data_IF_463386363418
#
_entry.id   IF_463386363418
#
_cell.length_a   1.000
_cell.length_b   1.000
_cell.length_c   1.000
_cell.angle_alpha   90.00
_cell.angle_beta   90.00
_cell.angle_gamma   90.00
#
_symmetry.space_group_name_H-M   'P 1'
#
loop_
_entity.id
_entity.type
_entity.pdbx_description
1 polymer ?
#
# COMPACT_ATOMS: atom_id res chain seq x y z
N UNK A 1 -17.79 -24.41 -7.16
CA UNK A 1 -16.73 -23.17 -6.97
C UNK A 1 -16.49 -22.98 -5.70
N UNK A 2 -15.21 -22.25 -5.17
CA UNK A 2 -14.97 -22.37 -4.15
C UNK A 2 -15.24 -20.52 -3.54
N UNK A 3 -16.18 -20.31 -2.29
CA UNK A 3 -16.21 -18.94 -2.33
C UNK A 3 -15.40 -18.61 -1.71
N UNK A 4 -14.59 -17.50 -1.47
CA UNK A 4 -13.82 -16.72 -0.41
C UNK A 4 -13.94 -15.57 0.10
N UNK A 5 -14.21 -14.88 1.27
CA UNK A 5 -14.76 -13.93 1.57
C UNK A 5 -13.54 -12.51 1.63
N UNK A 6 -13.27 -11.99 1.15
CA UNK A 6 -11.95 -10.99 0.93
C UNK A 6 -12.29 -9.42 1.37
N UNK A 7 -11.62 -9.26 2.40
CA UNK A 7 -11.92 -7.86 3.26
C UNK A 7 -11.00 -6.55 2.37
N UNK A 8 -11.13 -5.55 1.57
CA UNK A 8 -10.00 -4.67 1.99
C UNK A 8 -9.63 -4.13 2.73
N UNK A 9 -8.37 -3.13 2.80
CA UNK A 9 -7.69 -2.96 4.50
C UNK A 9 -8.85 -1.55 4.76
N UNK A 10 -8.63 -0.35 3.69
CA UNK A 10 -9.50 0.79 3.06
C UNK A 10 -9.46 1.26 1.46
N UNK A 11 -10.30 1.92 1.33
CA UNK A 11 -10.60 2.97 -0.17
C UNK A 11 -9.44 3.28 -0.23
N UNK A 12 -8.42 2.97 -1.52
CA UNK A 12 -7.00 3.93 -2.15
C UNK A 12 -6.95 3.30 -3.53
N UNK A 13 -6.50 4.23 -4.07
CA UNK A 13 -6.29 4.14 -5.59
C UNK A 13 -5.07 3.42 -5.65
N UNK A 14 -3.91 3.16 -4.86
CA UNK A 14 -2.83 2.20 -5.48
C UNK A 14 -3.29 0.74 -4.97
N UNK A 15 -4.85 0.17 -4.61
CA UNK A 15 -5.27 -0.66 -4.61
C UNK A 15 -6.01 -1.00 -5.67
N UNK A 16 -5.89 -0.27 -6.96
CA UNK A 16 -6.66 -0.13 -8.35
C UNK A 16 -6.44 -1.85 -8.64
N UNK A 17 -5.48 -2.48 -8.92
CA UNK A 17 -4.77 -4.16 -9.40
C UNK A 17 -5.98 -4.79 -8.40
N UNK A 18 -6.21 -5.02 -7.14
CA UNK A 18 -7.24 -5.44 -6.62
C UNK A 18 -8.68 -5.52 -6.98
N UNK A 19 -9.27 -4.19 -7.06
CA UNK A 19 -10.05 -3.57 -7.57
C UNK A 19 -10.12 -3.99 -9.36
N UNK A 20 -9.56 -4.17 -10.24
CA UNK A 20 -9.52 -4.89 -11.24
C UNK A 20 -9.56 -6.47 -11.62
N UNK A 21 -8.84 -6.86 -10.43
CA UNK A 21 -8.99 -8.42 -10.41
C UNK A 21 -10.21 -8.91 -10.41
N UNK A 22 -10.95 -8.15 -9.53
CA UNK A 22 -12.47 -8.33 -9.35
C UNK A 22 -13.48 -8.12 -10.47
N UNK A 23 -13.32 -6.78 -11.06
CA UNK A 23 -14.20 -6.36 -11.71
C UNK A 23 -13.99 -6.78 -13.25
N UNK A 24 -12.11 -7.35 -13.52
CA UNK A 24 -12.57 -8.02 -14.82
C UNK A 24 -12.71 -9.60 -14.82
N UNK A 25 -13.08 -10.15 -13.59
CA UNK A 25 -13.48 -10.80 -13.31
C UNK A 25 -12.37 -12.57 -13.37
N UNK A 26 -11.26 -12.17 -13.24
CA UNK A 26 -9.89 -13.10 -13.28
C UNK A 26 -10.09 -13.76 -12.24
N UNK A 27 -10.70 -13.42 -11.02
CA UNK A 27 -11.13 -14.78 -9.95
C UNK A 27 -12.16 -15.69 -10.33
N UNK A 28 -13.37 -15.69 -10.80
CA UNK A 28 -14.26 -16.25 -11.67
C UNK A 28 -13.14 -17.11 -12.75
N UNK A 29 -12.58 -16.97 -13.16
CA UNK A 29 -11.86 -17.53 -14.53
C UNK A 29 -10.97 -18.61 -13.86
N UNK A 30 -10.52 -18.23 -12.43
CA UNK A 30 -9.92 -19.55 -11.88
C UNK A 30 -10.79 -20.37 -11.60
N UNK A 31 -11.54 -20.27 -11.11
CA UNK A 31 -12.89 -21.21 -10.69
C UNK A 31 -13.24 -20.37 -9.00
N UNK A 32 -13.03 -19.40 -8.38
CA UNK A 32 -13.10 -18.90 -7.20
C UNK A 32 -13.90 -17.84 -7.67
N UNK A 33 -15.39 -17.95 -6.48
CA UNK A 33 -16.18 -16.41 -6.18
C UNK A 33 -15.93 -16.00 -4.53
N UNK A 34 -15.21 -14.46 -5.63
CA UNK A 34 -14.28 -13.72 -4.01
C UNK A 34 -15.85 -12.77 -3.69
N UNK A 35 -16.29 -12.75 -2.86
CA UNK A 35 -16.88 -11.92 -2.02
C UNK A 35 -16.07 -10.95 -1.47
N UNK A 36 -15.81 -9.80 -2.08
CA UNK A 36 -15.61 -8.40 -1.55
C UNK A 36 -16.28 -7.43 -0.85
N UNK A 37 -15.64 -7.56 0.45
CA UNK A 37 -16.07 -6.32 2.21
C UNK A 37 -15.35 -5.47 1.50
N UNK A 38 -16.15 -4.62 1.89
CA UNK A 38 -15.81 -3.16 2.20
C UNK A 38 -15.26 -2.98 3.42
N UNK A 39 -14.27 -2.38 3.58
CA UNK A 39 -13.93 -2.05 5.54
C UNK A 39 -13.98 -0.63 5.40
N UNK A 40 -14.40 0.09 6.19
CA UNK A 40 -14.46 1.07 6.93
C UNK A 40 -13.04 2.03 7.52
N UNK A 41 -12.67 1.37 8.01
CA UNK A 41 -11.20 1.22 9.09
C UNK A 41 -10.22 0.71 8.58
N UNK A 42 -9.28 1.24 8.57
CA UNK A 42 -7.67 0.56 8.61
C UNK A 42 -7.76 -0.27 9.92
N UNK A 43 -7.07 -1.70 9.24
CA UNK A 43 -6.48 -2.93 9.73
C UNK A 43 -7.69 -3.58 10.39
N UNK A 44 -9.39 -3.56 10.33
CA UNK A 44 -10.22 -4.57 10.28
C UNK A 44 -9.80 -5.71 9.40
N UNK A 45 -9.46 -5.56 8.22
CA UNK A 45 -9.51 -7.15 7.69
C UNK A 45 -8.42 -8.05 8.62
N UNK A 46 -7.46 -7.47 9.09
CA UNK A 46 -6.66 -8.32 10.10
C UNK A 46 -7.22 -8.59 10.72
N UNK A 47 -7.96 -7.99 11.82
CA UNK A 47 -9.06 -8.45 12.81
C UNK A 47 -10.09 -9.41 12.86
N UNK A 48 -10.69 -9.45 11.43
CA UNK A 48 -11.67 -10.04 10.53
C UNK A 48 -10.67 -11.53 10.45
N UNK A 49 -9.43 -11.43 10.16
CA UNK A 49 -9.03 -12.82 9.70
C UNK A 49 -8.90 -13.68 10.90
N UNK A 50 -8.30 -12.61 12.35
CA UNK A 50 -7.98 -13.61 13.47
C UNK A 50 -9.42 -14.21 14.02
N UNK A 51 -10.98 -13.74 14.21
CA UNK A 51 -11.75 -13.87 14.40
C UNK A 51 -12.52 -14.88 13.54
N UNK A 52 -12.09 -15.05 12.19
CA UNK A 52 -12.70 -15.93 11.01
C UNK A 52 -13.73 -15.37 10.23
N UNK A 53 -14.16 -13.86 10.26
CA UNK A 53 -15.36 -13.89 9.85
C UNK A 53 -14.80 -13.15 8.16
N UNK A 54 -13.67 -13.16 7.85
CA UNK A 54 -12.71 -13.31 6.59
C UNK A 54 -11.70 -14.18 6.63
N UNK A 55 -11.71 -14.94 5.34
CA UNK A 55 -10.89 -15.63 4.53
C UNK A 55 -9.81 -15.25 4.56
N UNK A 56 -9.46 -13.67 3.64
CA UNK A 56 -7.66 -13.50 3.43
C UNK A 56 -8.41 -11.77 3.38
N UNK A 57 -7.65 -10.92 3.24
CA UNK A 57 -7.65 -9.64 3.31
C UNK A 57 -6.05 -8.97 2.84
N UNK A 58 -6.33 -7.82 2.23
CA UNK A 58 -5.40 -7.61 1.87
C UNK A 58 -4.43 -6.19 2.22
N UNK A 59 -3.26 -5.69 2.71
CA UNK A 59 -3.14 -4.68 3.13
C UNK A 59 -1.09 -4.85 3.48
N UNK A 60 -0.56 -3.90 4.41
CA UNK A 60 0.49 -3.48 4.70
C UNK A 60 0.93 -5.05 5.28
N UNK A 61 2.19 -5.34 4.88
CA UNK A 61 3.09 -6.40 6.17
C UNK A 61 3.25 -6.03 7.38
N UNK A 62 3.62 -5.05 7.44
CA UNK A 62 3.71 -4.49 9.00
C UNK A 62 3.37 -5.12 9.96
N UNK A 63 1.87 -5.84 9.99
CA UNK A 63 0.95 -6.15 11.28
C UNK A 63 1.67 -7.58 11.34
N UNK A 64 2.03 -8.33 10.00
CA UNK A 64 2.73 -10.27 10.04
C UNK A 64 3.89 -10.03 10.72
N UNK A 65 4.68 -8.61 10.43
CA UNK A 65 5.88 -8.20 10.97
C UNK A 65 5.85 -7.75 12.34
N UNK A 66 5.12 -7.29 13.05
CA UNK A 66 4.76 -6.86 14.36
C UNK A 66 4.58 -8.30 14.87
N UNK A 67 3.47 -8.86 14.43
CA UNK A 67 2.76 -10.27 14.82
C UNK A 67 4.04 -11.10 15.10
N UNK A 68 5.21 -11.49 14.42
CA UNK A 68 5.81 -12.25 14.19
C UNK A 68 7.05 -12.08 14.99
N UNK A 69 7.50 -10.80 14.87
CA UNK A 69 8.40 -10.14 16.01
C UNK A 69 8.44 -10.40 17.68
N UNK A 70 7.05 -10.67 17.81
CA UNK A 70 5.98 -11.01 19.23
C UNK A 70 6.11 -12.30 19.28
N UNK A 71 5.80 -13.17 18.33
CA UNK A 71 6.04 -14.56 18.26
C UNK A 71 5.79 -15.18 17.19
N UNK A 72 7.25 -15.33 16.82
CA UNK A 72 7.26 -16.32 15.62
C UNK A 72 6.59 -17.53 15.12
N UNK A 73 5.75 -18.22 15.77
CA UNK A 73 4.17 -19.03 15.58
C UNK A 73 3.23 -17.96 15.43
N UNK A 74 3.51 -16.82 14.59
CA UNK A 74 2.17 -16.24 14.61
C UNK A 74 1.10 -16.33 13.58
N UNK A 75 0.32 -16.50 13.75
CA UNK A 75 -1.00 -16.95 12.64
C UNK A 75 -1.18 -16.42 11.44
N UNK A 76 -0.90 -15.28 11.44
CA UNK A 76 -0.59 -14.36 10.22
C UNK A 76 0.70 -14.54 9.42
N UNK A 77 0.11 -14.37 8.00
CA UNK A 77 1.24 -14.68 6.91
C UNK A 77 0.56 -13.93 5.73
N UNK A 78 1.87 -13.64 5.28
CA UNK A 78 1.52 -12.89 3.68
C UNK A 78 1.60 -13.95 2.63
N UNK A 79 1.26 -13.67 1.52
CA UNK A 79 1.32 -14.38 0.20
C UNK A 79 0.89 -13.77 -0.95
N UNK A 80 1.07 -13.50 -1.74
CA UNK A 80 0.92 -12.26 -3.33
C UNK A 80 1.12 -10.88 -3.46
N UNK A 81 2.31 -10.78 -3.47
CA UNK A 81 2.64 -8.78 -3.40
C UNK A 81 1.85 -8.32 -4.73
N UNK A 82 1.89 -7.15 -4.44
CA UNK A 82 0.51 -6.63 -5.39
C UNK A 82 1.23 -4.98 -5.64
N UNK A 83 1.32 -4.24 -4.16
CA UNK A 83 1.86 -3.04 -4.58
C UNK A 83 3.51 -3.58 -4.01
N UNK A 84 4.44 -3.09 -4.71
CA UNK A 84 5.71 -3.29 -4.67
C UNK A 84 6.39 -2.54 -3.89
N UNK A 85 5.78 -0.74 -4.53
CA UNK A 85 6.74 0.38 -3.30
C UNK A 85 5.98 1.13 -3.26
N UNK A 86 6.37 2.33 -2.07
CA UNK A 86 5.45 2.64 -1.70
C UNK A 86 4.78 4.17 -2.18
N UNK A 87 3.54 4.01 -2.11
CA UNK A 87 2.26 5.21 -2.85
C UNK A 87 2.64 6.36 -2.39
N UNK A 88 3.24 6.74 -1.66
CA UNK A 88 3.17 8.28 -0.99
C UNK A 88 3.75 9.11 -1.40
N UNK A 89 3.67 10.32 -1.19
CA UNK A 89 4.36 11.17 -1.62
C UNK A 89 4.63 12.33 -0.68
N UNK A 90 5.12 13.22 -0.63
CA UNK A 90 5.16 14.49 -0.12
C UNK A 90 5.08 15.89 -1.03
N UNK A 91 4.04 16.23 -1.24
CA UNK A 91 3.46 17.51 -1.88
C UNK A 91 3.81 18.96 -0.72
N UNK A 92 4.07 19.80 -1.99
CA UNK A 92 4.10 21.41 -1.03
C UNK A 92 4.18 22.28 -1.93
N UNK A 93 4.75 23.38 -1.91
CA UNK A 93 4.61 24.77 -2.62
C UNK A 93 5.23 24.81 -2.81
N UNK A 94 5.94 25.34 -4.43
CA UNK A 94 7.04 25.65 -5.12
C UNK A 94 7.50 26.81 -4.39
N UNK A 95 9.36 26.08 -4.05
CA UNK A 95 9.71 27.06 -2.83
C UNK A 95 10.27 28.12 -3.84
N UNK A 96 10.41 27.91 -5.49
CA UNK A 96 11.64 28.30 -5.58
C UNK A 96 12.84 27.78 -6.39
N UNK A 97 12.93 26.51 -5.41
CA UNK A 97 14.54 25.98 -5.72
C UNK A 97 13.84 24.45 -5.75
N UNK A 98 15.27 23.56 -5.66
CA UNK A 98 14.88 21.60 -5.53
C UNK A 98 15.17 21.60 -4.40
N UNK A 99 14.07 20.73 -3.59
CA UNK A 99 13.72 20.60 -2.55
C UNK A 99 14.72 18.98 -2.15
N UNK A 100 15.22 19.26 -0.81
CA UNK A 100 15.28 18.21 -0.33
C UNK A 100 14.84 17.75 1.19
N UNK A 101 15.09 16.46 1.75
CA UNK A 101 14.35 15.82 2.75
C UNK A 101 15.36 16.99 4.35
N UNK A 102 16.18 16.95 3.89
CA UNK A 102 16.88 17.75 4.48
C UNK A 102 16.62 19.48 5.15
N UNK A 103 15.45 19.99 4.07
CA UNK A 103 14.96 20.87 4.60
C UNK A 103 13.27 21.29 5.09
N UNK A 104 12.79 20.09 5.68
CA UNK A 104 11.35 19.52 6.52
C UNK A 104 11.38 20.25 7.67
N UNK A 105 12.61 20.09 8.30
CA UNK A 105 12.77 21.09 9.86
C UNK A 105 12.39 22.21 9.79
N UNK A 106 12.69 23.33 8.73
CA UNK A 106 12.82 24.49 8.57
C UNK A 106 10.89 24.56 8.05
N UNK A 107 10.27 23.64 7.80
CA UNK A 107 8.75 23.88 7.43
C UNK A 107 8.05 23.38 8.09
N UNK A 108 6.54 23.67 8.22
CA UNK A 108 5.63 23.27 8.39
C UNK A 108 4.79 22.02 7.58
N UNK A 109 4.96 20.85 8.66
CA UNK A 109 5.18 19.79 8.07
C UNK A 109 3.81 19.01 8.67
N UNK A 110 2.97 17.91 7.81
CA UNK A 110 2.49 17.10 8.37
C UNK A 110 2.57 15.57 7.69
N UNK A 111 2.36 14.69 8.53
CA UNK A 111 2.93 13.36 8.33
C UNK A 111 1.99 12.67 8.14
N UNK A 112 1.28 11.72 8.01
CA UNK A 112 0.02 10.55 7.68
C UNK A 112 0.06 10.10 8.65
N UNK A 113 -1.10 9.91 10.09
CA UNK A 113 -1.98 9.64 10.75
C UNK A 113 -2.58 8.47 10.82
N UNK A 114 -3.35 8.28 10.32
CA UNK A 114 -3.98 7.30 9.51
C UNK A 114 -3.65 5.32 9.53
N UNK A 115 -2.32 5.72 9.10
CA UNK A 115 -1.87 4.72 8.87
C UNK A 115 -0.77 4.64 9.34
N UNK A 116 0.35 3.81 10.28
CA UNK A 116 1.54 3.92 10.47
C UNK A 116 2.52 3.72 9.84
N UNK A 117 2.67 2.82 8.75
CA UNK A 117 3.73 1.92 7.40
C UNK A 117 4.37 3.46 6.99
N UNK A 118 3.46 4.39 6.13
CA UNK A 118 4.20 6.03 5.79
C UNK A 118 4.97 6.37 6.08
N UNK A 119 4.38 6.83 7.43
CA UNK A 119 5.22 7.59 8.86
C UNK A 119 6.46 7.08 9.25
N UNK A 120 6.40 5.83 9.12
CA UNK A 120 7.66 4.52 9.51
C UNK A 120 8.62 4.62 8.50
N UNK A 121 8.26 4.50 7.44
CA UNK A 121 9.11 5.00 5.83
C UNK A 121 9.79 6.15 5.69
N UNK A 122 9.05 7.33 5.73
CA UNK A 122 9.37 7.81 5.58
C UNK A 122 10.68 8.97 7.08
N UNK A 123 10.96 7.96 8.38
CA UNK A 123 11.46 8.29 9.34
C UNK A 123 12.87 8.08 8.75
N UNK A 124 12.88 6.85 8.39
CA UNK A 124 14.07 5.70 8.15
C UNK A 124 14.81 7.01 6.64
N UNK A 125 13.96 7.32 5.86
CA UNK A 125 14.35 7.95 4.88
C UNK A 125 15.23 9.43 5.29
N UNK A 126 14.37 9.84 6.17
CA UNK A 126 15.15 11.28 6.80
C UNK A 126 16.34 10.87 7.83
N UNK A 127 16.41 10.01 8.02
CA UNK A 127 17.40 9.86 9.24
C UNK A 127 18.71 9.31 8.08
N UNK A 128 18.32 8.45 7.08
CA UNK A 128 19.45 7.64 6.03
C UNK A 128 19.68 9.77 5.03
N UNK A 129 19.26 10.09 5.22
CA UNK A 129 19.77 11.65 4.60
C UNK A 129 20.24 12.53 5.70
N UNK A 130 20.16 12.14 7.27
CA UNK A 130 20.98 13.15 8.07
C UNK A 130 20.22 14.27 8.51
N UNK A 131 18.54 13.92 8.85
CA UNK A 131 18.00 14.33 9.08
C UNK A 131 17.70 14.51 10.92
N UNK A 132 17.74 15.33 11.94
CA UNK A 132 17.19 15.05 13.19
C UNK A 132 15.57 15.15 13.40
N UNK A 133 15.46 13.86 13.57
CA UNK A 133 13.80 14.21 13.74
C UNK A 133 13.22 14.87 15.01
N UNK A 134 14.07 15.27 15.83
CA UNK A 134 13.43 15.89 16.78
C UNK A 134 13.16 17.42 16.63
N UNK A 135 13.41 17.74 15.56
CA UNK A 135 13.26 19.14 14.88
C UNK A 135 12.73 19.19 13.97
N UNK A 136 11.77 18.09 13.50
CA UNK A 136 10.76 18.91 12.40
C UNK A 136 9.66 19.20 13.52
N UNK A 137 8.84 20.14 12.57
CA UNK A 137 7.68 21.00 13.30
C UNK A 137 6.90 20.40 12.51
N UNK A 138 6.13 18.72 13.18
CA UNK A 138 5.44 18.06 12.64
C UNK A 138 4.25 18.08 13.13
N UNK A 139 3.19 18.40 12.21
CA UNK A 139 1.40 18.19 12.67
C UNK A 139 1.33 17.07 13.06
N UNK A 140 0.46 16.87 14.03
CA UNK A 140 -0.09 15.39 14.06
C UNK A 140 -1.72 15.42 14.38
N UNK A 141 -1.99 14.36 14.21
CA UNK A 141 -3.99 14.08 14.93
C UNK A 141 -4.73 14.66 13.61
N UNK A 142 -4.31 15.03 12.33
CA UNK A 142 -5.52 15.34 11.57
C UNK A 142 -5.45 14.02 10.35
N UNK A 143 -6.69 14.17 9.51
CA UNK A 143 -6.16 13.70 8.13
C UNK A 143 -6.01 13.56 7.54
N UNK A 144 -5.43 13.03 6.57
CA UNK A 144 -4.77 13.57 5.14
C UNK A 144 -5.63 14.84 4.15
N UNK A 145 -7.38 14.67 4.71
CA UNK A 145 -7.89 15.29 3.88
C UNK A 145 -7.56 16.69 4.37
N UNK A 146 -7.52 16.75 6.06
CA UNK A 146 -7.39 18.23 6.70
C UNK A 146 -6.22 18.64 5.99
N UNK A 147 -5.19 17.74 5.61
CA UNK A 147 -3.62 18.19 5.59
C UNK A 147 -3.73 18.90 4.34
N UNK A 148 -4.69 17.92 3.78
CA UNK A 148 -4.60 18.83 1.96
C UNK A 148 -5.15 20.16 2.06
N UNK A 149 -6.71 20.12 2.63
CA UNK A 149 -6.80 21.44 2.93
C UNK A 149 -6.02 22.52 3.71
N UNK A 150 -5.51 22.00 4.87
CA UNK A 150 -4.79 23.27 5.09
C UNK A 150 -3.01 23.58 4.43
N UNK A 151 -2.83 22.60 3.61
CA UNK A 151 -2.15 22.66 2.31
C UNK A 151 -3.05 23.81 1.56
N UNK A 152 -3.87 23.96 0.53
CA UNK A 152 -4.37 24.59 0.15
C UNK A 152 -4.76 25.71 0.41
N UNK A 153 -4.84 26.21 2.08
CA UNK A 153 -5.15 27.22 2.91
C UNK A 153 -3.79 27.70 3.54
N UNK A 154 -2.79 27.51 2.75
CA UNK A 154 -1.38 27.88 3.57
C UNK A 154 -0.98 27.69 4.83
N UNK A 155 -1.64 26.88 5.42
CA UNK A 155 -1.32 26.75 7.02
C UNK A 155 -0.35 25.46 7.13
N UNK A 156 -0.30 24.67 6.00
CA UNK A 156 1.04 23.87 5.87
C UNK A 156 1.68 24.02 4.60
N UNK A 157 2.85 23.75 4.87
CA UNK A 157 4.15 24.28 3.42
C UNK A 157 4.10 22.84 2.77
N UNK A 158 4.45 21.38 3.62
CA UNK A 158 4.32 20.19 3.25
C UNK A 158 3.56 19.18 3.74
N UNK A 159 3.08 18.35 2.90
CA UNK A 159 1.92 17.29 3.52
C UNK A 159 2.44 15.53 2.80
N UNK A 160 2.35 14.79 3.79
CA UNK A 160 2.54 13.71 2.96
C UNK A 160 1.18 12.77 2.72
N UNK A 161 0.98 12.53 1.42
CA UNK A 161 -0.17 11.64 1.11
C UNK A 161 -0.29 10.99 0.00
N UNK A 162 -1.59 10.26 -0.32
CA UNK A 162 -1.34 9.40 -1.11
C UNK A 162 -2.00 9.89 -2.44
N UNK A 163 -2.49 9.25 -3.46
CA UNK A 163 -3.38 9.72 -4.54
C UNK A 163 -4.66 9.43 -4.51
N UNK A 164 -5.61 10.51 -4.74
CA UNK A 164 -5.76 11.14 -5.51
C UNK A 164 -5.08 12.67 -5.38
N UNK A 165 -4.53 13.16 -3.74
CA UNK A 165 -4.12 14.32 -3.41
C UNK A 165 -3.27 15.06 -4.55
N UNK A 166 -2.34 14.09 -4.74
CA UNK A 166 -1.32 14.90 -5.63
C UNK A 166 -1.75 15.29 -6.75
N UNK A 167 -2.55 14.61 -7.31
CA UNK A 167 -2.80 14.94 -8.70
C UNK A 167 -4.03 16.04 -8.46
N UNK A 168 -4.74 16.31 -7.35
CA UNK A 168 -5.63 17.39 -7.18
C UNK A 168 -5.21 18.58 -7.00
N UNK A 169 -3.67 18.88 -6.22
CA UNK A 169 -2.80 19.61 -5.49
C UNK A 169 -2.31 20.23 -6.96
N UNK A 170 -1.45 19.45 -7.86
CA UNK A 170 -0.83 19.63 -8.95
C UNK A 170 -2.37 20.64 -10.05
N UNK A 171 -3.29 19.83 -10.40
CA UNK A 171 -4.72 20.40 -10.97
C UNK A 171 -4.86 21.96 -10.81
N UNK A 172 -4.76 22.10 -9.15
CA UNK A 172 -5.17 23.57 -7.97
C UNK A 172 -4.26 24.37 -8.29
N UNK A 173 -3.39 24.05 -8.52
CA UNK A 173 -1.84 24.63 -8.32
C UNK A 173 -1.68 24.85 -6.95
N UNK A 174 -1.89 24.10 -5.77
CA UNK A 174 -2.07 24.39 -4.59
C UNK A 174 -0.59 23.66 -3.63
N UNK A 175 0.21 22.74 -5.06
CA UNK A 175 1.48 22.64 -4.74
C UNK A 175 2.03 21.56 -5.68
N UNK A 176 3.43 21.20 -5.75
CA UNK A 176 4.09 20.22 -6.67
C UNK A 176 4.16 18.99 -5.97
N UNK A 177 5.10 18.04 -6.49
CA UNK A 177 5.36 16.61 -5.99
C UNK A 177 6.68 17.37 -5.74
N UNK A 178 7.15 16.74 -4.32
CA UNK A 178 8.78 17.79 -4.01
C UNK A 178 9.39 15.74 -3.74
N UNK A 179 8.64 14.39 -3.36
CA UNK A 179 9.49 13.51 -3.16
C UNK A 179 8.08 12.39 -3.39
N UNK A 180 8.77 11.53 -3.88
CA UNK A 180 8.11 10.08 -3.96
C UNK A 180 8.33 8.99 -3.66
N UNK A 181 7.79 8.46 -2.64
CA UNK A 181 8.26 7.67 -1.52
C UNK A 181 8.91 6.37 -2.38
N UNK A 182 8.50 5.60 -3.80
CA UNK A 182 8.42 5.37 -4.44
C UNK A 182 10.08 4.89 -5.04
N UNK A 183 10.73 6.30 -4.79
CA UNK A 183 12.30 6.35 -5.10
C UNK A 183 12.81 5.36 -4.02
N UNK A 184 12.75 5.24 -3.03
CA UNK A 184 13.40 4.51 -2.14
C UNK A 184 13.72 2.78 -2.65
N UNK A 185 13.04 2.18 -3.51
CA UNK A 185 13.03 1.10 -4.31
C UNK A 185 11.65 -0.35 -3.67
N UNK A 186 11.91 -1.17 -3.97
CA UNK A 186 11.25 -2.35 -3.40
C UNK A 186 10.56 -2.42 -1.95
N UNK A 187 9.92 -2.46 -1.31
CA UNK A 187 9.31 -1.87 -0.14
C UNK A 187 8.43 -3.25 0.53
N UNK A 188 7.39 -4.15 -0.79
CA UNK A 188 6.56 -5.09 -0.40
C UNK A 188 5.53 -4.17 0.89
N UNK A 189 5.15 -3.09 -0.42
CA UNK A 189 4.05 -2.22 0.53
C UNK A 189 2.61 -3.00 0.43
N UNK A 190 1.86 -3.61 -0.13
CA UNK A 190 0.87 -4.63 0.00
C UNK A 190 0.85 -5.81 -0.74
N UNK A 191 0.42 -6.67 0.27
CA UNK A 191 0.14 -8.26 -0.06
C UNK A 191 -1.32 -9.17 0.15
N UNK A 192 -1.60 -9.63 -0.14
CA UNK A 192 -2.83 -10.73 0.61
C UNK A 192 -1.92 -11.10 1.91
N UNK A 193 -2.55 -10.83 2.48
CA UNK A 193 -2.61 -11.49 4.15
C UNK A 193 -3.63 -12.63 4.43
N UNK A 194 -3.17 -13.86 5.10
CA UNK A 194 -4.67 -15.10 5.88
C UNK A 194 -3.37 -15.48 7.15
N UNK A 195 -4.20 -16.23 7.59
CA UNK A 195 -4.33 -16.95 8.90
C UNK A 195 -2.90 -18.40 8.76
N UNK A 196 -2.90 -18.64 8.92
CA UNK A 196 -1.57 -20.20 8.48
C UNK A 196 -2.88 -21.54 8.47
N UNK A 197 -3.62 -21.31 9.34
CA UNK A 197 -4.71 -22.50 9.44
C UNK A 197 -5.95 -21.96 8.23
N UNK A 198 -6.37 -20.71 7.72
CA UNK A 198 -6.88 -20.18 6.45
C UNK A 198 -6.12 -20.87 4.91
N UNK A 199 -4.73 -20.87 5.35
CA UNK A 199 -3.86 -21.52 4.21
C UNK A 199 -4.39 -22.71 4.02
N UNK A 200 -4.12 -23.31 4.82
CA UNK A 200 -4.27 -24.63 4.88
C UNK A 200 -5.48 -25.26 4.33
N UNK A 201 -6.97 -24.21 5.01
CA UNK A 201 -8.22 -24.64 4.56
C UNK A 201 -8.38 -24.63 3.00
N UNK A 202 -7.86 -23.06 2.76
CA UNK A 202 -7.98 -22.54 1.17
C UNK A 202 -6.77 -22.57 0.39
N UNK A 203 -6.33 -23.18 0.45
CA UNK A 203 -5.04 -23.63 -0.24
C UNK A 203 -5.21 -23.56 -1.81
N UNK A 204 -6.12 -24.95 -2.16
CA UNK A 204 -6.34 -24.74 -3.57
C UNK A 204 -7.07 -23.21 -4.28
N UNK A 205 -7.60 -23.15 -3.52
CA UNK A 205 -8.58 -21.57 -3.57
C UNK A 205 -7.50 -20.08 -3.83
N UNK A 206 -6.69 -20.41 -2.54
CA UNK A 206 -5.69 -19.05 -2.81
C UNK A 206 -4.46 -19.41 -3.86
N UNK A 207 -4.15 -20.59 -4.48
CA UNK A 207 -3.31 -20.78 -5.50
C UNK A 207 -3.75 -20.17 -6.40
N UNK A 208 -5.17 -20.37 -6.92
CA UNK A 208 -6.03 -19.59 -7.58
C UNK A 208 -5.88 -18.64 -8.04
N UNK A 209 -6.49 -17.52 -6.63
CA UNK A 209 -6.47 -15.97 -6.51
C UNK A 209 -4.73 -15.62 -6.70
N UNK A 210 -3.70 -16.36 -6.53
CA UNK A 210 -2.78 -15.69 -6.82
C UNK A 210 -2.43 -15.76 -7.95
N UNK A 211 -2.91 -17.00 -9.26
CA UNK A 211 -3.16 -17.14 -10.38
C UNK A 211 -3.87 -15.73 -10.99
N UNK A 212 -5.11 -15.81 -10.56
CA UNK A 212 -6.05 -14.16 -11.31
C UNK A 212 -4.71 -12.82 -11.02
N UNK A 213 -4.40 -12.95 -10.01
CA UNK A 213 -3.43 -11.63 -9.95
C UNK A 213 -2.10 -11.37 -10.51
N UNK A 214 -1.86 -12.34 -11.03
CA UNK A 214 -0.83 -12.86 -12.13
C UNK A 214 -1.37 -12.33 -13.43
N UNK A 215 -2.39 -12.82 -13.68
CA UNK A 215 -3.52 -12.50 -14.49
C UNK A 215 -3.30 -10.81 -14.93
N UNK A 216 -3.79 -10.49 -14.08
CA UNK A 216 -3.86 -9.10 -13.70
C UNK A 216 -2.80 -8.29 -13.63
N UNK A 217 -1.72 -8.90 -12.98
CA UNK A 217 -0.68 -8.00 -13.16
C UNK A 217 0.14 -8.34 -14.69
N UNK A 218 -0.13 -8.99 -15.62
CA UNK A 218 -0.04 -8.90 -17.06
C UNK A 218 -0.81 -8.03 -17.22
N UNK A 219 -2.03 -8.15 -17.29
CA UNK A 219 -2.87 -7.38 -17.96
C UNK A 219 -2.83 -5.98 -17.90
N UNK A 220 -2.06 -5.23 -16.68
CA UNK A 220 -1.96 -4.58 -15.98
C UNK A 220 -0.36 -3.65 -17.22
N UNK A 221 0.37 -4.42 -17.59
CA UNK A 221 1.41 -4.47 -18.25
C UNK A 221 1.11 -3.72 -19.40
N UNK A 222 -0.20 -4.45 -19.73
CA UNK A 222 -0.39 -3.88 -21.12
C UNK A 222 -1.63 -3.19 -21.45
N UNK A 223 -1.98 -2.82 -20.38
CA UNK A 223 -3.43 -1.88 -20.59
C UNK A 223 -3.07 -0.24 -20.09
N UNK A 224 -3.49 0.84 -20.42
CA UNK A 224 -3.31 2.04 -20.16
C UNK A 224 -3.98 2.39 -18.71
N UNK A 225 -3.53 3.75 -18.12
CA UNK A 225 -4.33 4.04 -17.09
C UNK A 225 -5.90 4.67 -17.31
N UNK A 226 -6.04 4.79 -18.42
CA UNK A 226 -7.45 5.22 -18.58
C UNK A 226 -8.21 3.57 -18.85
N UNK A 227 -7.63 2.80 -19.26
CA UNK A 227 -8.64 1.09 -19.38
C UNK A 227 -8.23 0.87 -17.57
N UNK A 228 -7.50 1.13 -16.86
CA UNK A 228 -7.27 0.59 -15.38
C UNK A 228 -8.57 1.69 -14.94
N UNK A 229 -8.59 2.78 -15.39
CA UNK A 229 -9.49 3.82 -14.97
C UNK A 229 -10.98 3.50 -14.84
N UNK A 230 -11.43 3.05 -16.38
CA UNK A 230 -12.49 2.24 -16.61
C UNK A 230 -12.80 0.93 -16.06
N UNK A 231 -12.32 0.50 -15.82
CA UNK A 231 -12.47 -0.90 -14.57
C UNK A 231 -12.85 -0.44 -13.44
N UNK A 232 -11.87 0.24 -12.59
CA UNK A 232 -11.61 0.67 -11.01
C UNK A 232 -12.51 2.26 -10.59
N UNK A 233 -13.16 2.91 -11.55
CA UNK A 233 -14.00 3.85 -11.64
C UNK A 233 -15.14 3.93 -10.29
N UNK A 234 -15.93 2.71 -10.33
CA UNK A 234 -16.68 2.41 -9.39
C UNK A 234 -16.61 1.97 -7.95
N UNK A 235 -15.16 2.19 -8.05
CA UNK A 235 -14.58 2.07 -6.67
C UNK A 235 -14.38 3.34 -6.20
N UNK A 236 -14.20 4.74 -6.87
CA UNK A 236 -13.92 5.81 -6.68
C UNK A 236 -14.74 7.19 -7.12
N UNK A 237 -16.11 6.73 -6.42
CA UNK A 237 -17.51 7.36 -6.89
C UNK A 237 -16.90 9.30 -6.46
N UNK A 238 -15.99 9.77 -5.64
CA UNK A 238 -15.87 11.05 -4.89
C UNK A 238 -14.57 11.51 -6.04
N UNK A 239 -13.88 10.79 -6.92
CA UNK A 239 -12.78 11.12 -7.65
C UNK A 239 -13.07 11.20 -9.07
N UNK A 240 -12.93 12.61 -9.16
CA UNK A 240 -13.23 12.76 -10.72
C UNK A 240 -12.43 11.94 -12.23
N UNK A 241 -12.73 11.58 -13.14
CA UNK A 241 -12.20 10.92 -14.02
C UNK A 241 -11.12 11.21 -14.15
N UNK A 242 -10.92 12.61 -14.56
CA UNK A 242 -9.55 12.97 -15.02
C UNK A 242 -8.13 12.83 -14.05
N UNK A 243 -8.80 12.92 -12.75
CA UNK A 243 -7.43 12.64 -11.70
C UNK A 243 -7.45 11.64 -11.07
N UNK A 244 -8.45 10.47 -11.33
CA UNK A 244 -8.64 9.31 -11.11
C UNK A 244 -7.42 8.30 -12.35
N UNK A 245 -7.25 8.76 -13.52
CA UNK A 245 -6.73 8.26 -14.73
C UNK A 245 -5.14 9.03 -14.13
N UNK A 246 -5.06 10.29 -13.77
CA UNK A 246 -3.59 11.36 -13.50
C UNK A 246 -2.71 10.16 -12.94
N UNK A 247 -4.30 9.98 -11.51
CA UNK A 247 -3.19 9.32 -10.67
C UNK A 247 -2.85 8.00 -10.99
N UNK A 248 -3.74 6.80 -11.66
CA UNK A 248 -3.37 5.70 -11.63
C UNK A 248 -2.05 5.98 -12.82
N UNK A 249 -1.47 6.68 -13.96
CA UNK A 249 -0.93 6.95 -14.99
C UNK A 249 -0.01 7.26 -13.99
N UNK A 250 0.51 8.13 -12.94
CA UNK A 250 1.70 8.42 -11.91
C UNK A 250 1.85 7.19 -11.31
N UNK A 251 1.38 6.41 -10.55
CA UNK A 251 1.68 5.47 -9.92
C UNK A 251 2.06 4.53 -10.68
N UNK A 252 1.75 4.51 -12.46
CA UNK A 252 2.22 3.25 -13.30
C UNK A 252 3.49 3.57 -13.93
N UNK A 253 4.01 5.24 -13.65
CA UNK A 253 5.49 5.71 -14.35
C UNK A 253 5.91 5.56 -12.84
N UNK A 254 5.95 5.34 -11.71
CA UNK A 254 6.38 5.47 -10.16
C UNK A 254 6.80 3.98 -10.24
N UNK A 255 6.22 2.64 -10.79
CA UNK A 255 6.36 1.75 -10.97
C UNK A 255 6.29 0.78 -9.97
N UNK A 256 5.20 1.37 -8.68
CA UNK A 256 4.43 0.90 -7.24
C UNK A 256 4.33 -0.29 -7.39
N UNK A 257 3.02 -0.86 -8.56
CA UNK A 257 2.72 -2.42 -8.51
C UNK A 257 4.11 -3.12 -9.04
N UNK A 258 3.36 -4.33 -8.37
CA UNK A 258 4.66 -5.71 -8.30
C UNK A 258 4.13 -6.47 -9.72
N UNK A 259 4.92 -6.62 -10.32
CA UNK A 259 5.19 -7.37 -11.51
C UNK A 259 4.73 -8.82 -11.78
N UNK A 260 4.98 -9.40 -10.75
CA UNK A 260 4.69 -10.94 -9.84
C UNK A 260 4.54 -11.12 -8.59
N UNK A 261 3.36 -11.86 -8.38
CA UNK A 261 2.91 -12.30 -7.14
C UNK A 261 3.97 -12.63 -6.40
N UNK A 262 5.47 -12.58 -6.88
CA UNK A 262 5.96 -13.56 -5.50
C UNK A 262 6.77 -12.06 -4.82
N UNK A 263 6.84 -12.71 -3.14
CA UNK A 263 7.28 -11.14 -2.23
C UNK A 263 8.51 -11.10 -2.16
N UNK A 264 8.80 -9.96 -3.29
CA UNK A 264 10.52 -9.44 -2.60
C UNK A 264 11.16 -9.76 -1.05
N UNK A 265 11.99 -10.77 -1.72
CA UNK A 265 12.83 -10.29 -0.13
C UNK A 265 13.91 -9.45 0.05
N UNK A 266 13.91 -8.70 -1.06
CA UNK A 266 15.07 -7.39 -0.47
C UNK A 266 14.17 -6.36 -0.51
N UNK A 267 12.59 -6.40 -0.56
CA UNK A 267 11.56 -5.14 -0.31
C UNK A 267 11.25 -5.55 1.30
N UNK A 268 10.96 -7.01 1.49
CA UNK A 268 10.29 -7.05 2.97
C UNK A 268 11.59 -6.63 3.95
N UNK A 269 13.31 -7.10 3.52
CA UNK A 269 14.09 -6.29 4.75
C UNK A 269 13.93 -4.79 4.68
N UNK A 270 14.11 -4.28 3.52
CA UNK A 270 13.43 -2.59 3.73
C UNK A 270 13.10 -2.33 4.53
N UNK A 271 11.25 -2.64 4.35
CA UNK A 271 10.11 -2.82 5.19
C UNK A 271 10.42 -2.86 6.56
N UNK A 272 11.15 -3.89 7.07
CA UNK A 272 11.12 -4.20 8.45
C UNK A 272 12.33 -3.48 9.22
N UNK A 273 13.65 -2.73 7.76
CA UNK A 273 14.33 -2.08 8.21
C UNK A 273 13.82 -0.98 8.74
N UNK A 274 12.78 0.08 8.03
CA UNK A 274 11.81 0.79 8.42
C UNK A 274 11.52 0.63 9.64
N UNK A 275 11.06 -0.28 9.73
CA UNK A 275 10.08 -0.24 10.82
C UNK A 275 10.67 -0.51 12.40
N UNK A 276 12.37 -0.96 12.20
CA UNK A 276 13.07 -1.39 13.45
C UNK A 276 13.50 0.43 13.62
N UNK A 277 14.02 0.61 12.62
CA UNK A 277 14.96 2.33 12.68
C UNK A 277 13.49 3.53 13.49
N UNK A 278 12.17 2.96 12.81
CA UNK A 278 11.03 3.61 13.77
C UNK A 278 10.98 3.21 15.16
N UNK A 279 11.51 2.17 15.25
CA UNK A 279 10.71 1.80 16.28
C UNK A 279 9.72 1.14 16.83
N UNK A 280 9.18 0.39 15.55
CA UNK A 280 7.40 0.02 15.85
C UNK A 280 8.07 -2.02 16.28
N UNK A 281 9.08 -2.13 15.67
CA UNK A 281 9.88 -3.63 15.98
C UNK A 281 10.95 -3.15 16.77
N UNK A 282 11.28 -4.32 17.69
CA UNK A 282 12.64 -4.14 18.45
C UNK A 282 13.61 -5.27 17.88
N UNK A 283 13.33 -6.13 17.12
CA UNK A 283 13.85 -7.01 15.68
C UNK A 283 13.08 -7.12 14.62
N UNK A 284 14.18 -7.42 14.03
CA UNK A 284 13.57 -8.10 12.67
C UNK A 284 13.20 -9.61 12.82
N UNK A 285 12.11 -9.90 12.31
CA UNK A 285 11.76 -11.10 12.28
C UNK A 285 12.40 -11.77 10.80
N UNK A 286 12.04 -13.33 10.72
CA UNK A 286 12.83 -13.67 9.37
C UNK A 286 11.57 -13.98 8.63
N UNK A 287 12.14 -13.83 7.07
CA UNK A 287 11.12 -13.34 6.37
C UNK A 287 10.26 -14.77 6.19
N UNK A 288 11.01 -15.82 6.52
CA UNK A 288 10.04 -17.47 6.41
C UNK A 288 8.94 -17.58 7.44
N UNK A 289 9.37 -16.62 8.03
CA UNK A 289 8.00 -16.81 9.62
C UNK A 289 6.82 -15.33 9.22
N UNK A 290 7.11 -14.80 8.56
CA UNK A 290 6.35 -13.66 7.56
C UNK A 290 5.71 -14.21 6.41
N UNK A 291 6.24 -14.90 5.70
CA UNK A 291 5.82 -14.71 4.45
C UNK A 291 5.79 -16.24 3.57
N UNK A 292 4.46 -16.74 3.28
CA UNK A 292 4.07 -17.87 2.42
C UNK A 292 4.53 -18.23 1.37
N UNK A 293 5.74 -17.88 0.83
CA UNK A 293 5.82 -18.34 -0.70
C UNK A 293 5.41 -19.66 -1.49
N UNK A 294 4.92 -20.54 -0.90
CA UNK A 294 4.93 -21.49 -1.66
C UNK A 294 3.55 -21.58 -2.77
N UNK A 295 3.10 -20.35 -2.25
CA UNK A 295 1.35 -20.48 -2.77
C UNK A 295 1.62 -19.66 -4.47
N UNK A 296 2.95 -18.94 -4.17
CA UNK A 296 3.30 -18.18 -5.84
C UNK A 296 3.74 -18.87 -6.71
N UNK A 297 4.63 -20.09 -6.13
CA UNK A 297 5.77 -20.85 -7.05
C UNK A 297 4.53 -22.47 -7.13
N UNK A 298 3.57 -22.34 -6.92
CA UNK A 298 2.30 -23.61 -7.28
C UNK A 298 1.78 -23.29 -8.63
N UNK A 299 2.67 -24.67 -9.41
CA UNK A 299 2.25 -24.25 -10.83
C UNK A 299 0.63 -25.57 -10.41
N UNK A 300 -0.69 -24.80 -11.07
CA UNK A 300 -1.64 -25.98 -11.24
C UNK A 300 -1.42 -26.90 -11.96
N UNK A 301 -1.78 -28.46 -11.50
CA UNK A 301 -1.43 -29.52 -11.83
C UNK A 301 -3.18 -29.60 -13.10
#
# INVERSE_FOLDING_TARGET
VTRIKLAENFRAVFYAPFYAAHTLGFYAREGVEVELLSSSTPGYGVSALLDGTVDVTWGGPMRVIKASEQQPTSRLVCFCEVVARDPFYLIGRNMGRHFELTDLPSLRFAAVSEVPTPWMCLQHDLRENGVDLSKLNRMVDRSMSENFQALCNNQLDVVQVFEPYPSMALQVGAGDILYAASTRGPTVYTTFIATREGIERHRTAFVKMVHAIRHMQTWLAEHSAEDLAKVTESFFPDVARDILVNSLRRYRQAEIWARTPDISRKGFARLSESLLSGGFIARMPAYEDCVHQSLASSRIS
#
